data_IF_507285107771
#
_entry.id   IF_507285107771
#
_cell.length_a   1.000
_cell.length_b   1.000
_cell.length_c   1.000
_cell.angle_alpha   90.00
_cell.angle_beta   90.00
_cell.angle_gamma   90.00
#
_symmetry.space_group_name_H-M   'P 1'
#
loop_
_entity.id
_entity.type
_entity.pdbx_description
1 polymer ?
#
# COMPACT_ATOMS: atom_id res chain seq x y z
N UNK A 1 46.03 -20.54 -58.90
CA UNK A 1 44.19 -20.66 -59.01
C UNK A 1 44.08 -20.63 -57.45
N UNK A 2 43.64 -19.51 -57.03
CA UNK A 2 43.19 -19.60 -55.44
C UNK A 2 41.47 -19.08 -55.76
N UNK A 3 40.88 -19.81 -55.61
CA UNK A 3 39.37 -19.94 -55.82
C UNK A 3 39.11 -18.81 -54.42
N UNK A 4 38.76 -17.95 -54.31
CA UNK A 4 38.30 -17.02 -53.33
C UNK A 4 36.83 -17.00 -53.24
N UNK A 5 36.22 -18.08 -52.75
CA UNK A 5 34.61 -18.26 -52.45
C UNK A 5 34.24 -17.51 -51.33
N UNK A 6 34.81 -15.96 -51.99
CA UNK A 6 32.98 -15.24 -51.32
C UNK A 6 31.87 -15.62 -52.04
N UNK A 7 30.98 -16.26 -51.54
CA UNK A 7 29.64 -17.01 -51.72
C UNK A 7 29.34 -15.48 -50.55
N UNK A 8 28.73 -14.36 -51.65
CA UNK A 8 28.11 -13.16 -51.59
C UNK A 8 27.09 -13.91 -50.70
N UNK A 9 26.47 -14.07 -49.96
CA UNK A 9 25.29 -14.54 -49.09
C UNK A 9 24.24 -13.69 -49.46
N UNK A 10 23.38 -14.50 -50.08
CA UNK A 10 21.67 -14.07 -50.64
C UNK A 10 21.03 -12.96 -49.63
N UNK A 11 20.12 -12.06 -50.06
CA UNK A 11 19.42 -11.54 -48.84
C UNK A 11 18.88 -12.40 -48.55
N UNK A 12 18.21 -13.57 -48.33
CA UNK A 12 17.30 -14.30 -47.45
C UNK A 12 18.94 -14.61 -46.33
N UNK A 13 20.07 -15.37 -46.80
CA UNK A 13 21.18 -15.39 -46.03
C UNK A 13 21.15 -14.55 -44.71
N UNK A 14 21.40 -13.43 -45.42
CA UNK A 14 21.59 -12.58 -44.40
C UNK A 14 20.36 -11.94 -43.26
N UNK A 15 19.07 -12.37 -43.51
CA UNK A 15 18.20 -12.27 -43.01
C UNK A 15 17.49 -13.46 -41.93
N UNK A 16 18.36 -14.48 -42.07
CA UNK A 16 18.46 -15.56 -41.18
C UNK A 16 19.63 -14.93 -40.49
N UNK A 17 20.57 -14.60 -40.86
CA UNK A 17 22.13 -14.66 -39.69
C UNK A 17 21.40 -13.29 -38.79
N UNK A 18 20.43 -12.45 -39.21
CA UNK A 18 20.12 -11.62 -38.44
C UNK A 18 19.26 -11.64 -37.68
N UNK A 19 18.25 -12.81 -37.94
CA UNK A 19 17.37 -13.73 -36.89
C UNK A 19 18.19 -14.45 -36.10
N UNK A 20 19.26 -15.03 -36.09
CA UNK A 20 20.32 -16.03 -35.47
C UNK A 20 20.59 -14.64 -34.39
N UNK A 21 21.01 -13.93 -35.16
CA UNK A 21 21.79 -12.95 -33.78
C UNK A 21 20.88 -12.09 -33.10
N UNK A 22 19.20 -12.22 -33.88
CA UNK A 22 18.60 -11.69 -32.50
C UNK A 22 17.70 -12.06 -31.21
N UNK A 23 18.29 -13.65 -31.76
CA UNK A 23 18.33 -14.54 -30.99
C UNK A 23 19.11 -14.39 -29.75
N UNK A 24 20.64 -14.65 -29.88
CA UNK A 24 21.97 -14.27 -29.03
C UNK A 24 21.43 -13.08 -28.24
N UNK A 25 21.30 -11.78 -28.73
CA UNK A 25 21.11 -10.40 -28.56
C UNK A 25 19.56 -10.46 -27.29
N UNK A 26 18.98 -11.22 -27.62
CA UNK A 26 17.66 -11.59 -26.64
C UNK A 26 18.11 -11.98 -25.71
N UNK A 27 18.82 -13.33 -25.43
CA UNK A 27 19.09 -14.44 -25.01
C UNK A 27 20.43 -13.15 -23.78
N UNK A 28 20.79 -12.72 -24.33
CA UNK A 28 21.81 -11.75 -23.70
C UNK A 28 21.07 -10.54 -22.70
N UNK A 29 19.93 -10.14 -23.09
CA UNK A 29 19.33 -9.07 -22.41
C UNK A 29 19.61 -7.32 -23.30
N UNK A 30 19.78 -7.94 -24.52
CA UNK A 30 19.75 -6.49 -24.98
C UNK A 30 19.21 -6.74 -26.10
N UNK A 31 17.41 -6.49 -25.83
CA UNK A 31 16.19 -6.05 -26.15
C UNK A 31 16.22 -5.37 -27.36
N UNK A 32 16.67 -4.03 -26.92
CA UNK A 32 16.74 -3.24 -28.10
C UNK A 32 18.02 -3.17 -29.30
N UNK A 33 18.51 -4.27 -29.26
CA UNK A 33 19.37 -4.62 -30.18
C UNK A 33 18.95 -5.61 -31.04
N UNK A 34 18.32 -6.30 -30.15
CA UNK A 34 17.20 -7.59 -30.61
C UNK A 34 15.87 -7.28 -32.05
N UNK A 35 15.33 -6.33 -30.89
CA UNK A 35 14.54 -6.01 -32.19
C UNK A 35 15.11 -5.38 -33.26
N UNK A 36 16.11 -4.30 -33.40
CA UNK A 36 16.92 -4.08 -34.80
C UNK A 36 17.35 -4.67 -35.88
N UNK A 37 17.62 -6.11 -35.44
CA UNK A 37 17.98 -7.44 -36.01
C UNK A 37 16.87 -8.07 -36.82
N UNK A 38 15.59 -8.42 -35.73
CA UNK A 38 14.35 -8.59 -36.26
C UNK A 38 13.34 -7.72 -37.30
N UNK A 39 14.03 -6.82 -37.40
CA UNK A 39 13.45 -5.50 -38.20
C UNK A 39 14.07 -5.88 -39.24
N UNK A 40 15.23 -5.99 -39.73
CA UNK A 40 16.28 -6.09 -40.70
C UNK A 40 15.78 -7.45 -41.42
N UNK A 41 15.70 -8.76 -40.55
CA UNK A 41 15.22 -10.00 -41.20
C UNK A 41 13.94 -9.73 -42.01
N UNK A 42 12.88 -9.09 -41.19
CA UNK A 42 11.45 -8.87 -41.77
C UNK A 42 11.23 -8.04 -43.08
N UNK A 43 12.49 -7.05 -43.23
CA UNK A 43 12.50 -6.02 -44.16
C UNK A 43 12.92 -7.19 -45.65
N UNK A 44 13.57 -8.55 -44.87
CA UNK A 44 13.74 -8.99 -46.73
C UNK A 44 12.68 -10.45 -46.60
N UNK A 45 12.41 -10.35 -45.68
CA UNK A 45 11.33 -11.53 -45.25
C UNK A 45 9.55 -11.29 -44.23
N UNK A 46 9.20 -10.30 -44.89
CA UNK A 46 7.79 -9.92 -43.80
C UNK A 46 6.02 -11.04 -43.39
N UNK A 47 7.05 -12.22 -44.06
CA UNK A 47 5.60 -13.11 -44.24
C UNK A 47 6.42 -14.23 -43.45
N UNK A 48 7.43 -14.04 -42.32
CA UNK A 48 7.93 -15.08 -41.59
C UNK A 48 7.00 -14.59 -40.24
N UNK A 49 6.56 -15.84 -40.15
CA UNK A 49 5.71 -16.13 -38.66
C UNK A 49 6.50 -15.87 -37.50
N UNK A 50 7.94 -16.98 -37.22
CA UNK A 50 8.24 -17.27 -36.54
C UNK A 50 9.50 -15.83 -36.10
N UNK A 51 9.87 -14.92 -36.99
CA UNK A 51 10.38 -13.57 -36.54
C UNK A 51 9.60 -12.74 -36.21
N UNK A 52 7.57 -12.35 -36.39
CA UNK A 52 7.15 -11.41 -35.96
C UNK A 52 7.09 -11.92 -34.31
N UNK A 53 6.57 -13.37 -34.25
CA UNK A 53 6.61 -13.97 -32.88
C UNK A 53 7.98 -13.42 -32.07
N UNK A 54 9.09 -13.74 -32.53
CA UNK A 54 10.09 -13.34 -31.98
C UNK A 54 9.92 -12.16 -31.21
N UNK A 55 9.64 -11.28 -32.40
CA UNK A 55 9.59 -9.61 -31.92
C UNK A 55 8.63 -9.39 -31.17
N UNK A 56 7.38 -10.20 -30.89
CA UNK A 56 6.58 -10.03 -30.40
C UNK A 56 7.08 -10.09 -28.70
N UNK A 57 7.48 -11.60 -28.79
CA UNK A 57 8.53 -12.28 -27.40
C UNK A 57 9.26 -10.67 -26.74
N UNK A 58 10.27 -10.21 -28.01
CA UNK A 58 11.12 -9.34 -27.19
C UNK A 58 10.81 -7.97 -26.87
N UNK A 59 9.11 -6.99 -27.70
CA UNK A 59 8.43 -6.44 -27.02
C UNK A 59 7.87 -6.75 -25.81
N UNK A 60 7.63 -7.98 -25.48
CA UNK A 60 7.01 -7.92 -24.11
C UNK A 60 7.81 -7.91 -23.33
N UNK A 61 9.32 -8.75 -23.26
CA UNK A 61 10.32 -8.19 -22.49
C UNK A 61 10.53 -7.11 -21.80
N UNK A 62 10.35 -6.06 -22.46
CA UNK A 62 10.47 -4.55 -22.19
C UNK A 62 9.47 -3.96 -21.90
N UNK A 63 8.42 -4.71 -21.63
CA UNK A 63 6.73 -4.55 -21.24
C UNK A 63 5.87 -3.78 -22.40
N UNK A 64 6.27 -3.51 -23.86
CA UNK A 64 5.37 -2.97 -24.43
C UNK A 64 4.21 -3.95 -25.02
N UNK A 65 3.31 -4.09 -24.38
CA UNK A 65 2.65 -5.55 -24.27
C UNK A 65 1.58 -5.23 -25.90
N UNK A 66 1.07 -3.89 -26.27
CA UNK A 66 0.50 -3.61 -27.18
C UNK A 66 1.23 -3.44 -28.50
N UNK A 67 2.32 -3.63 -28.57
CA UNK A 67 3.37 -3.27 -30.10
C UNK A 67 3.24 -4.77 -30.11
N UNK A 68 3.45 -5.69 -28.66
CA UNK A 68 3.73 -7.26 -28.86
C UNK A 68 2.50 -8.34 -29.39
N UNK A 69 1.58 -7.73 -28.88
CA UNK A 69 0.09 -8.27 -29.43
C UNK A 69 0.11 -7.90 -30.86
N UNK A 70 0.39 -6.95 -31.69
CA UNK A 70 0.16 -6.54 -32.61
C UNK A 70 1.21 -7.56 -33.68
N UNK A 71 2.52 -7.69 -33.14
CA UNK A 71 3.03 -8.58 -33.79
C UNK A 71 2.90 -10.45 -33.98
N UNK A 72 2.12 -10.61 -32.60
CA UNK A 72 1.52 -11.95 -31.95
C UNK A 72 0.35 -12.35 -32.91
N UNK A 73 -0.34 -10.91 -33.23
CA UNK A 73 -1.79 -10.96 -34.15
C UNK A 73 -0.71 -11.63 -35.68
N UNK A 74 0.26 -10.41 -35.86
CA UNK A 74 0.45 -11.00 -37.90
C UNK A 74 1.39 -12.07 -37.42
N UNK A 75 2.07 -12.46 -37.02
CA UNK A 75 2.22 -14.36 -36.80
C UNK A 75 1.17 -15.00 -36.79
N UNK A 76 -0.05 -14.78 -36.10
CA UNK A 76 -0.71 -15.68 -36.44
C UNK A 76 -2.01 -15.43 -37.51
N UNK A 77 -1.60 -14.69 -38.32
CA UNK A 77 -2.65 -14.41 -39.89
C UNK A 77 -1.85 -15.29 -40.60
N UNK A 78 -0.29 -15.03 -40.31
CA UNK A 78 0.23 -16.04 -40.84
C UNK A 78 0.90 -17.70 -40.79
N UNK A 79 0.52 -18.38 -39.40
CA UNK A 79 0.60 -19.51 -39.06
C UNK A 79 -0.57 -19.54 -37.82
N UNK A 80 -2.04 -19.74 -38.74
CA UNK A 80 -2.80 -19.84 -38.22
C UNK A 80 -3.07 -21.75 -36.67
N UNK A 81 -3.47 -21.48 -35.75
CA UNK A 81 -3.69 -22.23 -34.51
C UNK A 81 -2.26 -22.75 -33.96
N UNK A 82 -1.40 -21.76 -34.23
CA UNK A 82 -0.08 -22.16 -33.71
C UNK A 82 -0.12 -21.61 -32.23
N UNK A 83 -0.04 -22.82 -30.89
CA UNK A 83 -0.36 -22.66 -29.86
C UNK A 83 0.50 -21.68 -29.09
N UNK A 84 1.79 -22.07 -29.35
CA UNK A 84 2.72 -21.23 -28.44
C UNK A 84 2.58 -19.84 -29.02
N UNK A 85 2.09 -19.19 -29.94
CA UNK A 85 1.56 -17.49 -30.77
C UNK A 85 0.43 -17.62 -29.67
N UNK A 86 -0.65 -18.30 -29.93
CA UNK A 86 -1.87 -18.09 -29.48
C UNK A 86 -1.74 -18.10 -27.43
N UNK A 87 -0.75 -18.54 -26.96
CA UNK A 87 -0.93 -18.16 -25.67
C UNK A 87 -0.38 -17.46 -25.42
N UNK A 88 1.08 -16.99 -25.95
CA UNK A 88 1.78 -15.48 -25.48
C UNK A 88 0.71 -14.50 -25.92
N UNK A 89 -0.01 -14.45 -26.92
CA UNK A 89 -0.90 -13.69 -27.59
C UNK A 89 -1.88 -13.55 -26.28
N UNK A 90 -2.25 -14.32 -25.54
CA UNK A 90 -3.59 -14.40 -24.52
C UNK A 90 -2.73 -13.43 -23.33
N UNK A 91 -1.58 -14.10 -22.95
CA UNK A 91 -1.03 -13.45 -21.88
C UNK A 91 -0.82 -11.86 -22.14
N UNK A 92 -0.47 -11.47 -23.12
CA UNK A 92 -0.41 -10.11 -23.77
C UNK A 92 -1.92 -9.48 -23.30
N UNK A 93 -2.68 -10.04 -24.09
CA UNK A 93 -3.86 -9.39 -23.18
C UNK A 93 -4.29 -9.21 -22.08
N UNK A 94 -4.15 -10.31 -21.41
CA UNK A 94 -4.06 -9.84 -19.84
C UNK A 94 -3.45 -8.96 -18.92
N UNK A 95 -2.20 -9.15 -19.25
CA UNK A 95 -1.12 -7.84 -18.97
C UNK A 95 -1.53 -6.49 -19.51
N UNK A 96 -2.49 -6.46 -20.91
CA UNK A 96 -2.76 -5.21 -21.39
C UNK A 96 -4.17 -4.76 -20.18
N UNK A 97 -4.59 -5.54 -20.08
CA UNK A 97 -5.80 -5.44 -19.01
C UNK A 97 -7.17 -5.72 -20.33
N UNK A 98 -6.93 -6.44 -20.87
CA UNK A 98 -7.72 -6.89 -22.35
C UNK A 98 -8.47 -8.76 -21.91
N UNK A 99 -8.99 -8.22 -20.86
CA UNK A 99 -9.49 -10.22 -20.27
C UNK A 99 -10.13 -10.60 -21.12
N UNK A 100 -11.65 -10.19 -21.75
CA UNK A 100 -12.82 -10.42 -22.62
C UNK A 100 -11.39 -11.31 -23.75
N UNK A 101 -10.45 -10.69 -24.30
CA UNK A 101 -9.92 -11.16 -25.68
C UNK A 101 -9.06 -12.34 -25.11
N UNK A 102 -8.37 -11.90 -23.71
CA UNK A 102 -7.08 -13.02 -23.05
C UNK A 102 -8.17 -14.27 -23.49
N UNK A 103 -9.27 -14.20 -22.80
CA UNK A 103 -10.23 -15.87 -21.86
C UNK A 103 -10.55 -16.17 -23.25
N UNK A 104 -11.26 -15.62 -24.29
CA UNK A 104 -11.95 -15.82 -25.80
C UNK A 104 -10.42 -16.45 -26.41
N UNK A 105 -9.34 -16.32 -26.23
CA UNK A 105 -8.10 -16.55 -27.30
C UNK A 105 -7.94 -18.10 -26.18
N UNK A 106 -7.69 -18.16 -25.12
CA UNK A 106 -7.62 -19.15 -24.21
C UNK A 106 -8.35 -19.97 -24.09
N UNK A 107 -9.66 -20.11 -24.43
CA UNK A 107 -10.56 -21.07 -24.89
C UNK A 107 -10.91 -21.85 -26.14
N UNK A 108 -10.09 -20.82 -27.32
CA UNK A 108 -10.27 -21.81 -28.29
C UNK A 108 -8.78 -22.43 -28.30
N UNK A 109 -7.94 -21.92 -27.90
CA UNK A 109 -6.62 -22.58 -27.42
C UNK A 109 -6.75 -24.22 -26.63
N UNK A 110 -8.06 -24.01 -25.81
CA UNK A 110 -8.61 -25.39 -25.05
C UNK A 110 -9.05 -26.22 -26.01
N UNK A 111 -9.71 -25.28 -27.52
CA UNK A 111 -10.86 -26.43 -28.19
C UNK A 111 -9.68 -26.94 -28.71
N UNK A 112 -8.54 -25.97 -29.68
CA UNK A 112 -7.43 -26.62 -30.22
C UNK A 112 -6.56 -28.14 -29.44
N UNK A 113 -5.71 -27.81 -28.26
CA UNK A 113 -5.58 -29.16 -27.20
C UNK A 113 -6.18 -28.62 -26.15
N UNK A 114 -7.11 -29.50 -25.75
CA UNK A 114 -7.44 -29.59 -24.32
C UNK A 114 -6.40 -30.47 -23.31
N UNK A 115 -5.38 -30.54 -23.60
CA UNK A 115 -4.15 -30.95 -22.61
C UNK A 115 -2.98 -29.75 -23.08
N UNK A 116 -3.26 -28.81 -23.53
CA UNK A 116 -1.99 -27.82 -23.38
C UNK A 116 -2.26 -27.08 -22.34
N UNK A 117 -1.26 -27.16 -21.33
CA UNK A 117 -1.24 -27.23 -19.87
C UNK A 117 -1.21 -25.61 -19.44
N UNK A 118 -0.23 -25.00 -20.54
CA UNK A 118 0.11 -23.62 -20.48
C UNK A 118 -1.16 -22.58 -19.95
N UNK A 119 -2.17 -23.35 -21.12
CA UNK A 119 -3.36 -22.28 -21.40
C UNK A 119 -3.89 -22.41 -19.93
N UNK A 120 -4.08 -23.46 -19.08
CA UNK A 120 -4.76 -23.29 -17.61
C UNK A 120 -4.03 -22.64 -16.47
N UNK A 121 -2.78 -22.88 -16.78
CA UNK A 121 -1.87 -22.17 -15.84
C UNK A 121 -1.64 -20.45 -15.92
N UNK A 122 -1.80 -20.09 -17.07
CA UNK A 122 -2.30 -18.72 -17.47
C UNK A 122 -3.56 -18.26 -17.29
N UNK A 123 -4.53 -18.68 -17.63
CA UNK A 123 -5.87 -18.56 -16.80
C UNK A 123 -6.30 -18.00 -15.39
N UNK A 124 -5.08 -18.74 -14.42
CA UNK A 124 -5.62 -18.70 -13.10
C UNK A 124 -4.60 -17.13 -12.96
N UNK A 125 -3.68 -16.76 -13.85
CA UNK A 125 -3.46 -15.37 -13.38
C UNK A 125 -4.32 -14.78 -14.03
N UNK A 126 -5.28 -14.72 -15.41
CA UNK A 126 -6.33 -13.88 -16.11
C UNK A 126 -7.28 -13.49 -15.00
N UNK A 127 -7.72 -14.89 -14.14
CA UNK A 127 -9.06 -14.70 -13.94
C UNK A 127 -8.37 -13.88 -12.32
N UNK A 128 -7.29 -14.07 -11.59
CA UNK A 128 -6.94 -13.91 -10.49
C UNK A 128 -6.75 -11.72 -10.59
N UNK A 129 -6.15 -11.11 -11.49
CA UNK A 129 -6.26 -9.72 -12.00
C UNK A 129 -8.00 -9.40 -11.54
N UNK A 130 -8.82 -10.34 -12.60
CA UNK A 130 -10.06 -9.82 -12.46
C UNK A 130 -10.62 -10.08 -11.48
N UNK A 131 -10.25 -10.29 -10.21
CA UNK A 131 -10.63 -10.80 -8.72
C UNK A 131 -11.41 -11.95 -9.00
N UNK A 132 -11.42 -13.07 -9.86
CA UNK A 132 -12.46 -13.93 -9.84
C UNK A 132 -11.50 -15.42 -9.53
N UNK A 133 -11.42 -15.14 -8.49
CA UNK A 133 -10.21 -16.07 -7.45
C UNK A 133 -10.90 -17.76 -7.65
N UNK A 134 -12.13 -17.75 -7.70
CA UNK A 134 -13.26 -19.05 -7.83
C UNK A 134 -12.46 -19.66 -9.12
N UNK A 135 -12.83 -18.68 -10.07
CA UNK A 135 -12.25 -19.31 -11.60
C UNK A 135 -10.43 -19.77 -11.62
N UNK A 136 -10.11 -19.03 -11.08
CA UNK A 136 -8.84 -19.30 -11.02
C UNK A 136 -8.53 -20.28 -10.17
N UNK A 137 -9.49 -20.81 -8.91
CA UNK A 137 -8.97 -22.11 -8.50
C UNK A 137 -9.43 -23.76 -9.55
N UNK A 138 -10.86 -23.30 -10.15
CA UNK A 138 -10.85 -24.32 -11.01
C UNK A 138 -10.33 -24.64 -12.22
N UNK A 139 -9.34 -23.67 -12.70
CA UNK A 139 -8.44 -23.62 -13.62
C UNK A 139 -7.05 -24.43 -13.34
N UNK A 140 -6.67 -24.13 -11.88
CA UNK A 140 -5.99 -24.80 -11.28
C UNK A 140 -5.84 -26.45 -10.89
N UNK A 141 -7.05 -26.68 -10.40
CA UNK A 141 -7.40 -28.12 -10.64
C UNK A 141 -7.40 -28.70 -12.15
N UNK A 142 -8.23 -27.88 -13.50
CA UNK A 142 -7.89 -28.61 -14.31
C UNK A 142 -6.66 -28.62 -14.60
N UNK A 143 -5.30 -27.67 -14.48
CA UNK A 143 -3.82 -27.91 -15.38
C UNK A 143 -3.80 -29.25 -13.93
N UNK A 144 -3.52 -29.36 -12.67
CA UNK A 144 -3.48 -30.45 -12.38
C UNK A 144 -3.82 -32.07 -12.74
N UNK A 145 -4.73 -31.77 -13.59
CA UNK A 145 -5.29 -33.31 -14.32
C UNK A 145 -4.20 -33.19 -15.20
N UNK A 146 -2.98 -32.25 -15.42
CA UNK A 146 -3.08 -32.88 -16.90
C UNK A 146 -1.29 -32.45 -17.00
N UNK A 147 -0.55 -32.03 -15.33
CA UNK A 147 0.31 -32.00 -15.02
C UNK A 147 -0.32 -31.50 -13.42
N UNK A 148 0.74 -32.91 -12.68
CA UNK A 148 -0.20 -32.71 -11.46
C UNK A 148 1.29 -31.75 -10.53
N UNK A 149 2.86 -31.67 -11.16
CA UNK A 149 3.75 -31.82 -10.72
C UNK A 149 4.15 -29.91 -11.42
N UNK A 150 3.08 -29.39 -11.97
CA UNK A 150 3.64 -28.01 -12.32
C UNK A 150 3.74 -26.78 -12.03
N UNK A 151 5.28 -26.48 -10.86
CA UNK A 151 5.49 -25.97 -10.23
C UNK A 151 4.73 -24.02 -10.46
N UNK A 152 4.71 -23.85 -11.84
CA UNK A 152 4.44 -22.38 -11.97
C UNK A 152 2.43 -22.75 -12.07
N UNK A 153 1.88 -23.67 -12.46
CA UNK A 153 0.44 -23.42 -11.26
C UNK A 153 0.14 -23.34 -10.20
N UNK A 154 0.80 -23.97 -9.27
CA UNK A 154 1.40 -23.70 -7.95
C UNK A 154 1.66 -22.61 -7.22
N UNK A 155 2.34 -21.89 -8.03
CA UNK A 155 3.00 -20.21 -7.87
C UNK A 155 1.55 -19.75 -8.17
N UNK A 156 0.88 -19.60 -9.29
CA UNK A 156 -0.12 -18.57 -9.71
C UNK A 156 -1.12 -18.69 -8.95
N UNK A 157 -1.89 -19.95 -8.26
CA UNK A 157 -2.77 -19.97 -7.70
C UNK A 157 -2.55 -19.56 -6.02
N UNK A 158 -1.25 -19.69 -5.73
CA UNK A 158 -0.39 -19.03 -4.19
C UNK A 158 -1.03 -17.98 -4.39
N UNK A 159 -0.15 -16.88 -5.25
CA UNK A 159 -0.85 -15.62 -5.44
C UNK A 159 -1.73 -15.11 -5.88
N UNK A 160 -2.90 -16.19 -5.88
CA UNK A 160 -4.66 -15.65 -6.33
C UNK A 160 -5.07 -15.58 -4.59
N UNK A 161 -4.78 -16.87 -4.15
CA UNK A 161 -4.82 -17.36 -2.91
C UNK A 161 -4.53 -15.98 -1.65
N UNK A 162 -3.40 -16.05 -1.97
CA UNK A 162 -2.85 -14.79 -1.27
C UNK A 162 -3.61 -13.45 -1.57
N UNK A 163 -3.59 -12.70 -2.33
CA UNK A 163 -4.66 -11.51 -3.11
C UNK A 163 -5.83 -12.35 -2.02
N UNK A 164 -6.93 -13.09 -1.80
CA UNK A 164 -7.93 -13.36 -1.35
C UNK A 164 -7.81 -13.40 0.15
N UNK A 165 -6.16 -13.39 0.66
CA UNK A 165 -6.13 -13.15 2.42
C UNK A 165 -6.11 -14.81 2.80
N UNK A 166 -6.02 -15.67 1.78
CA UNK A 166 -5.42 -17.18 2.27
C UNK A 166 -4.53 -17.33 2.61
N UNK A 167 -3.87 -17.00 3.49
CA UNK A 167 -2.33 -16.90 3.75
C UNK A 167 -1.76 -18.45 3.59
N UNK A 168 -2.48 -19.45 4.81
CA UNK A 168 -2.45 -20.74 4.70
C UNK A 168 -1.86 -21.27 3.69
N UNK A 169 -3.17 -21.61 2.96
CA UNK A 169 -3.23 -21.89 1.51
C UNK A 169 -1.95 -21.77 0.50
N UNK A 170 -1.96 -20.40 0.57
CA UNK A 170 -0.88 -19.54 -0.53
C UNK A 170 0.64 -20.04 0.15
N UNK A 171 0.88 -20.03 1.49
CA UNK A 171 2.35 -20.41 1.46
C UNK A 171 2.62 -22.02 1.34
N UNK A 172 1.56 -22.77 1.83
CA UNK A 172 1.44 -24.41 1.07
C UNK A 172 1.77 -24.38 -0.32
N UNK A 173 0.54 -23.56 -1.54
CA UNK A 173 1.24 -24.03 -2.73
C UNK A 173 2.53 -23.22 -2.93
N UNK A 174 2.91 -22.47 -2.53
CA UNK A 174 4.77 -21.63 -2.30
C UNK A 174 5.27 -22.54 -2.02
N UNK A 175 4.91 -23.69 -1.10
CA UNK A 175 6.00 -24.02 -0.38
C UNK A 175 6.14 -25.44 -1.62
N UNK A 176 5.22 -25.93 -2.03
CA UNK A 176 5.13 -27.00 -3.37
C UNK A 176 5.91 -26.51 -4.68
N UNK A 177 5.68 -25.36 -4.54
CA UNK A 177 6.45 -24.78 -5.73
C UNK A 177 8.19 -24.75 -5.30
N UNK A 178 8.63 -24.30 -4.12
CA UNK A 178 9.93 -24.24 -3.98
C UNK A 178 10.19 -25.76 -3.89
N UNK A 179 9.67 -26.71 -3.30
CA UNK A 179 9.67 -28.52 -3.41
C UNK A 179 10.79 -28.89 -5.02
N UNK A 180 8.98 -28.42 -6.29
CA UNK A 180 9.37 -28.78 -7.64
C UNK A 180 10.50 -27.87 -8.13
N UNK A 181 10.27 -26.75 -8.11
CA UNK A 181 11.75 -25.47 -8.30
C UNK A 181 12.24 -24.84 -7.57
N UNK A 182 13.46 -25.38 -7.02
CA UNK A 182 14.22 -24.94 -5.43
C UNK A 182 14.68 -23.72 -6.00
N UNK A 183 14.87 -23.54 -7.33
CA UNK A 183 15.68 -21.92 -7.69
C UNK A 183 14.56 -21.13 -8.48
N UNK A 184 13.17 -21.53 -7.98
CA UNK A 184 12.55 -20.19 -8.83
C UNK A 184 12.64 -18.91 -7.91
N UNK A 185 12.81 -17.82 -9.05
CA UNK A 185 13.31 -16.24 -8.38
C UNK A 185 12.01 -15.98 -6.96
N UNK A 186 12.76 -15.28 -6.09
CA UNK A 186 12.22 -15.31 -4.84
C UNK A 186 11.05 -15.99 -4.05
N UNK A 187 11.00 -17.30 -4.49
CA UNK A 187 9.84 -18.10 -3.56
C UNK A 187 9.99 -18.39 -2.23
N UNK A 188 11.26 -17.78 -1.75
CA UNK A 188 11.33 -18.05 -0.03
C UNK A 188 10.69 -16.34 0.12
N UNK A 189 10.92 -15.70 -0.14
CA UNK A 189 10.16 -14.58 0.08
C UNK A 189 8.72 -14.59 -0.11
N UNK A 190 8.08 -15.05 -0.78
CA UNK A 190 6.39 -15.21 -1.13
C UNK A 190 6.17 -15.66 0.36
N UNK A 191 6.68 -17.23 0.50
CA UNK A 191 6.19 -17.88 1.64
C UNK A 191 6.49 -17.35 2.88
N UNK A 192 7.79 -16.30 2.98
CA UNK A 192 8.19 -15.71 4.38
C UNK A 192 6.63 -14.38 4.56
N UNK A 193 6.37 -14.02 3.08
CA UNK A 193 5.30 -13.22 3.10
C UNK A 193 3.89 -13.55 3.87
N UNK A 194 3.44 -15.38 2.97
CA UNK A 194 2.30 -15.88 3.47
C UNK A 194 2.31 -15.74 5.17
N UNK A 195 3.83 -16.49 5.76
CA UNK A 195 3.76 -16.45 6.76
C UNK A 195 3.70 -15.74 7.90
N UNK A 196 4.13 -14.55 7.58
CA UNK A 196 4.05 -12.93 8.42
C UNK A 196 2.47 -12.35 8.44
N UNK A 197 1.51 -12.58 7.34
CA UNK A 197 0.68 -11.91 7.05
C UNK A 197 -0.56 -13.57 7.77
N UNK A 198 -0.14 -14.69 8.07
CA UNK A 198 -1.01 -15.76 8.78
C UNK A 198 -0.52 -15.90 10.26
N UNK A 199 0.69 -14.61 10.56
CA UNK A 199 0.95 -14.53 11.93
C UNK A 199 1.79 -15.71 12.60
N UNK A 200 2.68 -16.10 11.86
CA UNK A 200 3.40 -17.65 11.93
C UNK A 200 4.88 -16.69 11.91
N UNK A 201 5.11 -16.12 13.08
CA UNK A 201 7.00 -15.22 13.17
C UNK A 201 8.10 -16.27 12.99
N UNK A 202 8.11 -17.56 13.55
CA UNK A 202 8.54 -18.46 13.20
C UNK A 202 8.96 -18.98 11.98
N UNK A 203 8.08 -19.39 10.83
CA UNK A 203 8.44 -19.79 9.75
C UNK A 203 9.02 -18.65 9.08
N UNK A 204 8.00 -17.70 8.86
CA UNK A 204 8.22 -15.95 8.19
C UNK A 204 9.72 -15.54 8.52
N UNK A 205 10.29 -15.60 9.57
CA UNK A 205 11.80 -15.48 9.93
C UNK A 205 12.80 -16.58 9.09
N UNK A 206 12.18 -17.99 9.12
CA UNK A 206 13.16 -18.74 8.40
C UNK A 206 13.07 -18.42 7.03
N UNK A 207 11.88 -18.46 6.92
CA UNK A 207 12.11 -18.01 5.25
C UNK A 207 13.15 -16.55 4.42
N UNK A 208 11.96 -15.82 5.47
CA UNK A 208 13.07 -14.30 5.22
C UNK A 208 14.94 -14.48 4.90
N UNK A 209 15.29 -15.52 6.34
CA UNK A 209 16.78 -15.74 6.31
C UNK A 209 17.28 -16.61 4.70
N UNK A 210 16.67 -17.23 4.63
CA UNK A 210 16.72 -18.08 3.91
C UNK A 210 16.99 -17.62 2.23
N UNK A 211 15.71 -16.41 1.95
CA UNK A 211 15.94 -15.73 0.87
C UNK A 211 17.32 -14.47 1.08
N UNK A 212 17.42 -14.08 2.07
CA UNK A 212 18.29 -13.15 2.10
C UNK A 212 20.00 -13.93 2.17
N UNK A 213 20.21 -15.47 1.77
CA UNK A 213 21.49 -15.90 1.92
C UNK A 213 21.66 -16.52 0.39
N UNK A 214 20.17 -16.63 -0.34
CA UNK A 214 20.15 -16.59 -1.57
C UNK A 214 20.40 -14.91 -2.26
N UNK A 215 20.45 -14.22 -1.51
CA UNK A 215 19.56 -12.60 -2.70
C UNK A 215 19.97 -11.58 -1.10
N UNK A 216 21.79 -11.47 -1.07
CA UNK A 216 21.94 -10.91 0.30
C UNK A 216 21.67 -9.16 -0.37
N UNK A 217 21.76 -9.32 -1.68
CA UNK A 217 21.72 -7.50 -2.05
C UNK A 217 19.80 -7.17 -2.42
N UNK A 218 18.96 -7.98 -2.08
CA UNK A 218 17.37 -7.49 -2.48
C UNK A 218 17.35 -6.95 -1.52
N UNK A 219 16.96 -5.52 -2.01
CA UNK A 219 16.70 -4.00 -1.19
C UNK A 219 14.84 -4.62 -0.89
N UNK A 220 14.34 -5.08 -1.31
CA UNK A 220 13.19 -5.52 -0.99
C UNK A 220 12.86 -6.26 -0.27
N UNK A 221 13.35 -7.24 -0.38
CA UNK A 221 12.97 -8.13 0.70
C UNK A 221 14.10 -8.07 1.92
N UNK A 222 15.12 -7.06 2.16
CA UNK A 222 15.43 -6.76 3.26
C UNK A 222 14.95 -5.87 3.82
N UNK A 223 13.80 -5.30 3.14
CA UNK A 223 12.96 -4.02 3.98
C UNK A 223 11.84 -4.69 4.44
N UNK A 224 11.28 -5.65 3.64
CA UNK A 224 9.86 -6.07 4.62
C UNK A 224 10.64 -7.00 5.49
N UNK A 225 11.65 -7.48 6.02
CA UNK A 225 12.26 -8.28 6.89
C UNK A 225 12.79 -6.61 8.24
N UNK A 226 13.02 -6.12 7.44
CA UNK A 226 12.88 -4.92 8.38
C UNK A 226 11.94 -4.58 9.31
N UNK A 227 10.74 -4.09 8.23
CA UNK A 227 9.04 -4.15 9.05
C UNK A 227 8.69 -4.93 9.69
N UNK A 228 8.44 -6.68 9.36
CA UNK A 228 8.50 -7.93 10.65
C UNK A 228 9.52 -7.20 11.67
N UNK A 229 10.27 -7.38 11.73
CA UNK A 229 11.29 -7.07 13.08
C UNK A 229 10.55 -6.02 13.51
N UNK A 230 10.57 -5.01 13.21
CA UNK A 230 9.69 -3.67 13.70
C UNK A 230 8.30 -4.38 14.34
N UNK A 231 7.59 -4.89 13.76
CA UNK A 231 6.55 -5.21 14.02
C UNK A 231 6.41 -6.35 15.63
N UNK A 232 7.58 -7.45 15.75
CA UNK A 232 8.21 -8.08 16.46
C UNK A 232 8.80 -7.24 17.34
N UNK A 233 9.28 -5.83 17.43
CA UNK A 233 9.83 -5.36 18.48
C UNK A 233 11.27 -5.27 18.40
N UNK A 234 11.59 -6.27 17.69
CA UNK A 234 13.09 -5.96 17.19
C UNK A 234 14.10 -4.98 16.95
N UNK A 235 13.64 -3.55 17.43
CA UNK A 235 14.40 -2.19 17.29
C UNK A 235 15.83 -2.29 16.24
N UNK A 236 17.05 -3.45 17.43
CA UNK A 236 18.11 -3.01 17.09
C UNK A 236 18.45 -3.66 15.30
N UNK A 237 17.87 -5.11 15.61
CA UNK A 237 17.71 -5.89 14.30
C UNK A 237 17.44 -5.14 13.25
N UNK A 238 15.70 -4.53 13.49
CA UNK A 238 15.82 -3.62 11.90
C UNK A 238 16.25 -2.64 11.51
N UNK A 239 16.69 -1.81 12.42
CA UNK A 239 17.86 -0.86 12.39
C UNK A 239 19.08 -1.04 11.35
N UNK A 240 19.82 -2.09 11.79
CA UNK A 240 20.47 -3.05 11.27
C UNK A 240 20.54 -3.10 9.97
N UNK A 241 19.09 -3.62 9.43
CA UNK A 241 18.29 -3.99 8.23
C UNK A 241 18.60 -2.55 7.41
N UNK A 242 17.75 -1.54 7.81
CA UNK A 242 17.70 -0.80 7.43
C UNK A 242 18.90 0.35 6.59
N UNK A 243 19.98 0.04 7.96
CA UNK A 243 21.49 0.23 7.44
C UNK A 243 21.94 -0.37 6.40
N UNK A 244 21.94 -1.76 6.05
CA UNK A 244 22.35 -2.22 5.30
C UNK A 244 21.66 -1.89 4.02
N UNK A 245 20.45 -1.94 3.79
CA UNK A 245 19.48 -1.37 2.84
C UNK A 245 20.35 0.40 2.23
N UNK A 246 20.50 0.99 3.10
CA UNK A 246 21.42 2.45 2.89
C UNK A 246 23.13 2.17 2.42
N UNK A 247 23.39 0.88 3.22
CA UNK A 247 25.05 0.41 2.34
C UNK A 247 24.86 0.26 0.93
N UNK A 248 23.76 -0.74 0.73
CA UNK A 248 23.46 -1.36 -1.00
C UNK A 248 23.22 0.22 -1.82
N UNK A 249 21.63 0.68 -1.48
CA UNK A 249 21.35 2.03 -1.96
C UNK A 249 21.37 2.81 -1.17
N UNK A 250 22.15 4.25 -1.15
CA UNK A 250 22.38 5.29 0.07
C UNK A 250 20.88 6.38 -0.33
N UNK A 251 19.78 6.66 -1.32
CA UNK A 251 19.48 7.43 -1.73
C UNK A 251 18.09 6.60 -1.54
N UNK A 252 18.02 5.71 -1.03
CA UNK A 252 16.39 4.74 -0.12
C UNK A 252 16.34 5.29 0.65
N UNK A 253 14.95 6.45 0.19
CA UNK A 253 14.36 7.19 1.21
C UNK A 253 13.15 6.89 2.27
N UNK A 254 13.10 5.17 2.03
CA UNK A 254 12.19 4.51 2.95
C UNK A 254 12.80 3.64 3.96
N UNK A 255 14.46 3.40 3.67
CA UNK A 255 14.97 2.99 4.82
C UNK A 255 15.22 4.56 5.92
N UNK A 256 15.36 5.49 5.55
CA UNK A 256 15.63 6.34 6.75
C UNK A 256 14.60 7.17 7.29
N UNK A 257 13.15 6.89 6.86
CA UNK A 257 11.73 6.80 7.37
C UNK A 257 11.79 6.08 8.36
N UNK A 258 12.03 4.52 8.30
CA UNK A 258 12.03 3.90 9.29
C UNK A 258 13.30 3.74 10.18
N UNK A 259 14.42 4.41 9.71
CA UNK A 259 15.49 4.76 10.99
C UNK A 259 14.91 5.96 11.64
N UNK A 260 13.97 6.71 11.56
CA UNK A 260 13.38 7.98 11.68
C UNK A 260 12.18 7.65 13.18
N UNK A 261 11.54 6.38 12.80
CA UNK A 261 10.44 5.73 13.37
C UNK A 261 11.00 5.14 14.62
N UNK A 262 11.98 4.34 14.16
CA UNK A 262 13.03 3.42 15.36
C UNK A 262 13.74 4.47 16.20
N UNK A 263 13.90 5.63 15.89
CA UNK A 263 14.87 7.19 16.78
C UNK A 263 13.37 6.92 17.76
N UNK A 264 12.38 7.56 17.18
CA UNK A 264 11.07 8.17 17.69
C UNK A 264 11.00 7.10 19.06
N UNK A 265 10.69 5.87 18.85
CA UNK A 265 10.62 5.00 19.73
C UNK A 265 11.54 4.72 20.80
N UNK A 266 12.83 4.91 20.81
CA UNK A 266 13.84 5.15 21.55
C UNK A 266 14.32 6.42 22.46
N UNK A 267 12.94 6.97 21.71
CA UNK A 267 12.43 8.34 22.98
C UNK A 267 13.58 9.74 22.34
N UNK A 268 14.29 9.94 20.72
CA UNK A 268 15.20 10.77 20.83
C UNK A 268 14.38 11.18 19.57
N UNK A 269 13.67 12.27 19.81
CA UNK A 269 12.75 12.87 18.44
C UNK A 269 14.18 14.08 17.82
N UNK A 270 14.65 14.68 18.10
CA UNK A 270 15.91 15.44 17.58
C UNK A 270 16.33 14.43 16.17
N UNK A 271 16.73 13.11 16.67
CA UNK A 271 17.01 12.33 15.62
C UNK A 271 16.59 12.14 14.97
N UNK A 272 15.47 12.09 14.99
CA UNK A 272 14.14 11.23 14.44
C UNK A 272 13.81 12.42 13.11
N UNK A 273 13.36 13.58 13.50
CA UNK A 273 13.56 14.75 12.33
C UNK A 273 14.95 15.01 12.27
N UNK A 274 15.92 14.58 12.46
CA UNK A 274 16.88 14.46 11.29
C UNK A 274 17.06 13.56 9.89
N UNK A 275 16.65 12.41 10.41
CA UNK A 275 16.26 11.08 9.66
C UNK A 275 14.94 11.20 8.47
N UNK A 276 14.07 12.11 8.92
CA UNK A 276 12.77 12.40 8.10
C UNK A 276 13.08 13.22 7.35
N UNK A 277 13.94 14.79 7.54
CA UNK A 277 14.26 15.64 6.72
C UNK A 277 15.53 15.08 5.33
N UNK A 278 15.77 13.78 5.62
CA UNK A 278 17.04 13.16 5.15
C UNK A 278 16.48 12.65 4.03
N UNK A 279 15.59 11.22 4.16
CA UNK A 279 14.22 11.20 3.62
C UNK A 279 13.97 11.86 2.49
N UNK A 280 13.25 12.89 2.97
CA UNK A 280 12.71 13.64 1.95
C UNK A 280 13.75 14.73 1.06
N UNK A 281 15.07 14.47 1.46
CA UNK A 281 15.44 14.96 0.52
C UNK A 281 16.02 13.97 -0.78
N UNK A 282 16.29 12.86 -0.25
CA UNK A 282 16.28 11.40 -1.07
C UNK A 282 15.20 11.50 -1.47
N UNK A 283 14.52 11.45 -1.48
CA UNK A 283 12.62 11.23 -1.90
C UNK A 283 11.66 12.42 -1.68
N UNK A 284 11.35 13.64 -2.13
CA UNK A 284 10.87 14.31 -2.27
C UNK A 284 9.31 14.13 -1.74
N UNK A 285 8.47 12.88 -2.90
CA UNK A 285 7.77 12.03 -3.23
C UNK A 285 7.05 11.61 -2.00
N UNK A 286 8.39 11.11 -1.31
CA UNK A 286 7.49 10.45 0.05
C UNK A 286 6.79 10.08 0.86
N UNK A 287 6.01 9.77 1.23
CA UNK A 287 4.51 9.53 2.33
C UNK A 287 5.42 9.81 3.73
N UNK A 288 4.69 10.68 4.34
CA UNK A 288 4.62 9.91 5.79
C UNK A 288 5.48 10.71 6.67
N UNK A 289 6.95 10.84 6.05
CA UNK A 289 7.97 12.22 7.21
C UNK A 289 7.57 13.01 6.82
N UNK A 290 6.88 14.26 6.23
CA UNK A 290 6.27 15.33 6.77
C UNK A 290 5.41 15.69 7.71
N UNK A 291 4.37 14.71 7.92
CA UNK A 291 3.87 13.94 8.96
C UNK A 291 4.08 13.73 10.21
N UNK A 292 5.33 13.11 10.38
CA UNK A 292 5.82 13.12 11.10
C UNK A 292 6.91 13.94 11.82
N UNK A 293 7.25 14.87 11.09
CA UNK A 293 8.23 15.99 11.02
C UNK A 293 7.61 16.94 11.83
N UNK A 294 6.14 16.74 11.38
CA UNK A 294 4.71 18.17 12.09
C UNK A 294 5.06 17.79 13.55
N UNK A 295 4.44 16.23 13.19
CA UNK A 295 4.44 15.77 15.03
C UNK A 295 5.50 15.93 16.20
N UNK A 296 6.46 15.59 15.19
CA UNK A 296 7.78 16.17 16.36
C UNK A 296 7.67 17.82 16.63
N UNK A 297 7.54 18.95 15.91
CA UNK A 297 7.58 20.19 15.85
C UNK A 297 6.21 20.64 16.65
N UNK A 298 4.91 20.07 16.33
CA UNK A 298 4.05 19.90 17.22
C UNK A 298 4.54 19.58 19.51
N UNK A 299 4.84 18.50 19.56
CA UNK A 299 5.25 17.93 20.77
C UNK A 299 6.92 19.16 21.14
N UNK A 300 7.47 19.86 20.39
CA UNK A 300 8.52 20.79 20.27
C UNK A 300 8.04 22.24 20.71
N UNK A 301 6.44 22.42 20.42
CA UNK A 301 6.09 23.75 20.36
C UNK A 301 6.29 24.32 19.28
N UNK A 302 6.66 24.11 18.51
CA UNK A 302 7.18 24.56 17.19
C UNK A 302 6.31 25.17 16.42
N UNK A 303 5.81 25.80 16.54
CA UNK A 303 3.99 26.15 15.79
C UNK A 303 4.43 26.45 14.43
N UNK A 304 4.82 27.38 13.48
CA UNK A 304 5.21 27.72 12.68
C UNK A 304 5.67 26.19 11.71
N UNK A 305 6.43 25.89 12.19
CA UNK A 305 7.47 24.54 11.56
C UNK A 305 6.34 23.58 11.50
N UNK A 306 5.52 23.03 12.37
CA UNK A 306 4.51 22.32 12.19
C UNK A 306 3.86 22.25 11.23
N UNK A 307 2.99 23.89 10.83
CA UNK A 307 2.15 24.20 10.42
C UNK A 307 2.73 24.45 8.48
N UNK A 308 3.71 24.26 8.71
CA UNK A 308 4.54 24.12 7.36
C UNK A 308 4.26 22.92 6.70
N UNK A 309 5.04 21.74 7.59
CA UNK A 309 4.91 20.48 7.11
C UNK A 309 3.44 19.99 6.94
N UNK A 310 2.74 20.36 8.03
CA UNK A 310 1.44 20.01 7.96
C UNK A 310 0.91 20.55 6.13
N UNK A 311 0.78 21.30 6.03
CA UNK A 311 0.19 22.65 4.90
C UNK A 311 0.75 21.69 3.73
N UNK A 312 2.42 21.01 3.54
CA UNK A 312 3.10 20.68 2.95
C UNK A 312 2.54 18.98 2.40
N UNK A 313 1.81 18.27 3.45
CA UNK A 313 1.07 17.15 3.59
C UNK A 313 -0.25 17.32 2.70
N UNK A 314 -0.57 17.80 3.43
CA UNK A 314 -2.64 18.85 2.23
C UNK A 314 -2.06 18.85 1.13
N UNK A 315 -0.83 18.81 0.47
CA UNK A 315 -0.78 19.04 -1.02
C UNK A 315 -0.83 17.86 -1.56
N UNK A 316 -0.57 16.53 -0.60
CA UNK A 316 -0.80 15.32 -1.67
C UNK A 316 -1.95 15.03 -1.21
N UNK A 317 -2.53 14.10 -2.06
CA UNK A 317 -3.24 12.78 -1.79
C UNK A 317 -4.04 12.05 -0.76
N UNK A 318 -4.43 12.66 -0.13
CA UNK A 318 -4.63 11.99 1.12
C UNK A 318 -6.00 11.28 1.26
N UNK A 319 -5.82 9.50 0.97
CA UNK A 319 -7.30 9.04 1.03
C UNK A 319 -7.90 8.26 2.24
N UNK A 320 -6.78 8.69 3.40
CA UNK A 320 -6.96 7.74 4.67
C UNK A 320 -7.60 8.46 5.62
N UNK A 321 -9.46 8.64 6.11
CA UNK A 321 -9.96 9.85 7.10
C UNK A 321 -8.99 9.61 8.57
N UNK A 322 -8.23 8.55 8.61
CA UNK A 322 -7.72 8.62 10.18
C UNK A 322 -6.77 9.49 10.23
N UNK A 323 -5.74 9.60 9.00
CA UNK A 323 -4.49 10.18 9.04
C UNK A 323 -5.10 11.49 9.21
N UNK A 324 -6.16 12.65 8.19
CA UNK A 324 -6.61 13.98 7.64
C UNK A 324 -7.32 14.50 9.36
N UNK A 325 -7.48 12.98 10.24
CA UNK A 325 -8.40 13.41 11.17
C UNK A 325 -6.87 13.42 12.58
N UNK A 326 -5.91 13.00 12.23
CA UNK A 326 -4.49 12.91 13.38
C UNK A 326 -3.91 14.40 12.13
N UNK A 327 -4.23 14.67 11.18
CA UNK A 327 -3.34 16.41 11.12
C UNK A 327 -4.72 17.53 11.79
N UNK A 328 -5.61 17.52 11.88
CA UNK A 328 -6.85 18.03 12.11
C UNK A 328 -6.55 18.26 13.78
N UNK A 329 -6.09 17.07 14.25
CA UNK A 329 -6.17 17.69 16.13
C UNK A 329 -4.41 17.93 16.07
N UNK A 330 -3.50 17.75 14.91
CA UNK A 330 -2.32 18.69 15.46
C UNK A 330 -2.58 20.59 14.88
N UNK A 331 -3.70 20.62 13.64
CA UNK A 331 -3.97 21.79 13.69
C UNK A 331 -4.92 22.77 14.74
N UNK A 332 -5.86 21.99 15.43
CA UNK A 332 -6.17 22.50 16.74
C UNK A 332 -5.35 22.66 18.00
N UNK A 333 -4.13 21.73 17.60
CA UNK A 333 -3.11 22.05 19.02
C UNK A 333 -1.97 23.54 18.47
N UNK A 334 -1.99 23.46 17.42
CA UNK A 334 -1.53 24.78 17.14
C UNK A 334 -2.59 26.01 17.08
N UNK A 335 -3.57 25.85 17.39
CA UNK A 335 -4.85 26.76 17.20
C UNK A 335 -5.13 27.24 15.26
N UNK A 336 -4.91 26.96 14.60
CA UNK A 336 -5.32 26.77 13.54
C UNK A 336 -6.42 26.17 12.90
N UNK A 337 -7.54 26.77 13.67
CA UNK A 337 -8.73 25.74 13.54
C UNK A 337 -9.60 26.24 11.80
N UNK A 338 -8.90 26.55 11.14
CA UNK A 338 -9.31 27.28 9.71
C UNK A 338 -9.26 25.23 8.95
N UNK A 339 -7.54 25.28 8.93
CA UNK A 339 -6.93 24.15 8.28
C UNK A 339 -7.21 23.20 9.28
N UNK A 340 -7.84 22.78 10.06
CA UNK A 340 -8.20 21.56 11.14
C UNK A 340 -9.58 21.09 10.45
N UNK A 341 -10.58 22.31 10.82
CA UNK A 341 -12.06 22.16 9.79
C UNK A 341 -11.62 21.23 8.49
N UNK A 342 -10.83 22.04 7.23
CA UNK A 342 -10.92 21.89 6.38
C UNK A 342 -10.17 20.51 6.01
N UNK A 343 -9.57 19.80 6.99
CA UNK A 343 -9.12 18.37 7.35
C UNK A 343 -9.89 17.38 7.65
N UNK A 344 -11.30 17.59 8.62
CA UNK A 344 -11.98 17.46 9.21
C UNK A 344 -13.43 17.04 8.02
N UNK A 345 -13.61 17.86 7.54
CA UNK A 345 -14.39 17.54 6.04
C UNK A 345 -14.72 17.02 4.94
N UNK A 346 -13.23 16.93 4.72
CA UNK A 346 -12.36 16.10 4.33
C UNK A 346 -12.69 14.35 4.81
N UNK A 347 -12.08 14.80 5.63
CA UNK A 347 -11.90 12.74 6.43
C UNK A 347 -13.58 12.47 6.35
N UNK A 348 -14.51 13.40 7.11
CA UNK A 348 -16.07 12.94 6.78
C UNK A 348 -16.00 12.95 4.98
N UNK A 349 -16.07 13.10 4.20
CA UNK A 349 -16.43 13.24 2.81
C UNK A 349 -15.75 11.59 2.62
N UNK A 350 -14.53 11.10 2.95
CA UNK A 350 -14.39 10.02 2.89
C UNK A 350 -14.81 8.69 3.93
N UNK A 351 -15.35 9.11 5.34
CA UNK A 351 -15.61 8.18 6.09
C UNK A 351 -17.17 8.82 6.82
N UNK A 352 -18.01 9.00 6.48
CA UNK A 352 -19.41 9.97 7.23
C UNK A 352 -20.00 9.00 8.33
N UNK A 353 -19.50 7.80 8.67
CA UNK A 353 -19.44 7.50 10.25
C UNK A 353 -18.61 7.50 11.08
N UNK A 354 -17.65 8.33 10.34
CA UNK A 354 -16.23 8.53 11.74
C UNK A 354 -16.49 9.40 13.12
N UNK A 355 -16.94 8.80 14.00
CA UNK A 355 -17.33 9.50 14.95
C UNK A 355 -16.12 10.69 15.92
N UNK A 356 -14.83 10.37 15.46
CA UNK A 356 -13.22 10.93 15.75
C UNK A 356 -13.67 12.28 15.20
N UNK A 357 -14.31 12.35 13.56
CA UNK A 357 -14.24 13.09 13.14
C UNK A 357 -15.05 14.44 13.59
N UNK A 358 -15.86 13.57 13.62
CA UNK A 358 -17.38 15.21 14.37
C UNK A 358 -17.11 15.55 15.93
N UNK A 359 -16.04 14.41 16.31
CA UNK A 359 -15.65 15.15 17.90
C UNK A 359 -14.62 16.14 17.56
N UNK A 360 -13.96 15.75 17.06
CA UNK A 360 -12.82 17.19 16.73
C UNK A 360 -13.12 18.21 16.14
N UNK A 361 -14.64 18.04 14.86
CA UNK A 361 -15.53 19.36 14.42
C UNK A 361 -16.48 20.12 16.00
N UNK A 362 -16.58 19.25 16.21
CA UNK A 362 -16.87 19.53 18.05
C UNK A 362 -15.81 20.73 18.75
N UNK A 363 -14.76 20.04 18.85
CA UNK A 363 -13.75 20.69 19.56
C UNK A 363 -13.66 22.07 18.53
N UNK A 364 -13.10 22.12 17.46
CA UNK A 364 -13.22 23.14 16.56
C UNK A 364 -13.77 24.16 16.56
N UNK A 365 -15.09 24.01 16.74
CA UNK A 365 -16.21 25.00 16.64
C UNK A 365 -16.51 25.58 18.21
N UNK A 366 -16.03 24.63 19.03
CA UNK A 366 -16.19 25.01 20.41
C UNK A 366 -14.96 26.59 20.63
N UNK A 367 -13.99 25.73 20.36
CA UNK A 367 -12.59 26.42 20.08
C UNK A 367 -12.66 27.87 19.35
N UNK A 368 -13.64 28.55 18.77
CA UNK A 368 -14.07 29.44 17.88
C UNK A 368 -15.50 30.07 18.43
N UNK A 369 -15.97 29.61 19.87
CA UNK A 369 -16.77 29.93 20.05
C UNK A 369 -18.08 29.85 19.90
N UNK A 370 -18.23 28.87 18.70
CA UNK A 370 -19.68 28.56 18.22
C UNK A 370 -20.22 27.38 18.90
N UNK A 371 -20.68 27.88 19.87
CA UNK A 371 -20.93 26.70 20.68
C UNK A 371 -22.45 25.69 20.34
N UNK A 372 -23.13 26.21 19.61
CA UNK A 372 -24.27 26.06 19.06
C UNK A 372 -24.23 24.65 18.04
N UNK A 373 -23.25 24.90 17.79
CA UNK A 373 -22.58 24.31 16.26
C UNK A 373 -21.18 23.14 16.81
N UNK A 374 -20.82 23.23 17.75
CA UNK A 374 -20.21 22.32 18.85
C UNK A 374 -21.32 21.38 19.56
N UNK A 375 -22.27 21.82 19.79
CA UNK A 375 -23.20 20.72 20.28
C UNK A 375 -23.88 20.11 19.42
N UNK A 376 -23.96 20.13 18.39
CA UNK A 376 -24.52 19.47 17.16
C UNK A 376 -23.48 18.61 16.64
N UNK A 377 -22.30 18.86 16.38
CA UNK A 377 -21.16 18.18 16.25
C UNK A 377 -20.80 17.04 17.61
N UNK A 378 -20.22 17.36 18.17
CA UNK A 378 -20.37 16.26 19.72
C UNK A 378 -22.16 15.62 19.67
N UNK A 379 -22.75 15.70 19.75
CA UNK A 379 -24.12 14.83 19.43
C UNK A 379 -24.18 14.11 18.69
N UNK A 380 -24.06 14.15 17.34
CA UNK A 380 -23.41 13.44 16.52
C UNK A 380 -22.52 12.29 16.53
N UNK A 381 -21.59 12.84 16.89
CA UNK A 381 -20.18 12.05 17.10
C UNK A 381 -20.70 11.13 18.55
N UNK A 382 -21.73 11.54 19.45
CA UNK A 382 -22.42 10.28 20.53
C UNK A 382 -23.37 9.39 19.95
N UNK A 383 -24.28 9.99 18.66
CA UNK A 383 -24.99 9.10 18.29
C UNK A 383 -24.16 7.68 17.28
N UNK A 384 -22.94 8.11 16.95
CA UNK A 384 -22.25 7.28 16.25
C UNK A 384 -21.31 6.16 16.93
N UNK A 385 -20.76 6.95 18.42
CA UNK A 385 -20.22 6.04 19.21
C UNK A 385 -20.74 6.66 20.67
N UNK A 386 -22.22 6.17 21.24
CA UNK A 386 -22.12 6.66 22.69
C UNK A 386 -20.99 6.48 23.72
N UNK A 387 -20.23 5.58 23.26
CA UNK A 387 -19.28 5.48 24.13
C UNK A 387 -17.97 5.92 23.88
N UNK A 388 -17.79 7.12 23.09
CA UNK A 388 -16.61 7.92 22.95
C UNK A 388 -16.56 9.06 23.99
N UNK A 389 -15.47 8.42 24.73
CA UNK A 389 -15.16 9.41 26.10
C UNK A 389 -14.66 10.72 25.47
N UNK A 390 -13.70 10.92 24.72
CA UNK A 390 -13.62 12.48 24.23
C UNK A 390 -14.46 13.61 24.00
N UNK A 391 -16.10 12.86 22.98
CA UNK A 391 -17.25 13.61 22.58
C UNK A 391 -17.61 13.85 24.10
N UNK A 392 -18.36 12.60 25.02
CA UNK A 392 -18.56 13.19 26.07
C UNK A 392 -17.90 13.75 27.06
N UNK A 393 -17.00 14.23 27.20
CA UNK A 393 -16.03 15.15 27.97
C UNK A 393 -16.03 16.17 27.15
N UNK A 394 -16.39 16.93 26.15
CA UNK A 394 -15.92 18.10 25.49
C UNK A 394 -17.22 18.49 24.97
N UNK A 395 -18.51 17.38 25.31
CA UNK A 395 -19.94 18.13 25.39
C UNK A 395 -20.06 18.62 26.49
N UNK A 396 -19.65 17.64 27.72
CA UNK A 396 -20.05 18.21 29.42
C UNK A 396 -19.51 19.76 29.04
N UNK A 397 -17.96 19.89 28.81
CA UNK A 397 -17.79 21.44 28.83
C UNK A 397 -18.35 22.43 27.60
N UNK A 398 -18.84 22.10 27.06
CA UNK A 398 -19.85 22.77 25.81
C UNK A 398 -20.95 22.69 26.30
N UNK A 399 -21.78 22.38 27.05
CA UNK A 399 -22.97 22.37 27.91
C UNK A 399 -22.50 23.47 29.15
N UNK A 400 -21.80 23.09 29.76
CA UNK A 400 -21.25 24.33 31.08
C UNK A 400 -21.07 25.77 30.11
N UNK A 401 -20.42 25.65 28.86
CA UNK A 401 -20.06 26.71 28.69
C UNK A 401 -21.31 27.23 27.65
N UNK A 402 -22.39 26.80 27.77
CA UNK A 402 -23.60 26.94 27.17
C UNK A 402 -24.81 27.34 27.84
N UNK A 403 -24.30 27.63 29.51
CA UNK A 403 -25.09 27.23 30.66
C UNK A 403 -25.96 26.31 30.71
N UNK A 404 -26.10 25.19 30.20
CA UNK A 404 -26.88 23.74 30.88
C UNK A 404 -26.24 22.76 31.64
N UNK A 405 -25.65 22.78 32.47
CA UNK A 405 -25.31 22.30 34.09
C UNK A 405 -26.05 20.82 33.84
N UNK A 406 -27.18 20.60 34.05
CA UNK A 406 -27.92 19.31 34.10
C UNK A 406 -27.68 18.92 32.53
N UNK A 407 -27.56 19.03 31.11
CA UNK A 407 -27.04 17.99 30.40
C UNK A 407 -25.72 18.01 30.68
N UNK A 408 -24.81 18.78 31.18
CA UNK A 408 -23.26 18.43 31.58
C UNK A 408 -22.91 17.26 32.20
N UNK A 409 -23.90 17.36 33.73
CA UNK A 409 -23.86 16.31 34.51
C UNK A 409 -24.26 15.11 33.87
N UNK A 410 -25.07 14.79 32.98
CA UNK A 410 -25.65 13.83 32.12
C UNK A 410 -24.10 13.10 31.62
N UNK A 411 -23.89 13.78 30.57
CA UNK A 411 -22.59 13.47 29.75
C UNK A 411 -21.45 12.96 30.92
N UNK A 412 -21.27 13.38 31.77
CA UNK A 412 -20.17 13.10 32.97
C UNK A 412 -20.08 11.98 33.60
N UNK A 413 -21.57 11.62 34.08
CA UNK A 413 -22.09 10.86 34.52
C UNK A 413 -21.82 9.30 33.82
N UNK A 414 -22.15 9.40 32.62
CA UNK A 414 -22.28 8.56 31.10
C UNK A 414 -20.42 8.49 30.95
N UNK A 415 -19.45 9.56 30.82
CA UNK A 415 -17.84 9.10 30.73
C UNK A 415 -17.23 9.15 32.05
N UNK A 416 -18.16 8.93 33.45
CA UNK A 416 -17.28 8.07 34.41
C UNK A 416 -18.02 6.76 34.58
N UNK A 417 -18.77 6.39 34.35
CA UNK A 417 -19.25 4.87 34.06
C UNK A 417 -18.25 3.99 33.10
N UNK A 418 -17.31 4.86 32.28
CA UNK A 418 -16.71 4.44 31.18
C UNK A 418 -15.41 4.14 31.97
N UNK A 419 -14.98 5.29 32.50
CA UNK A 419 -13.49 6.05 32.85
C UNK A 419 -13.69 5.80 34.61
N UNK A 420 -13.83 4.92 35.48
CA UNK A 420 -14.04 5.47 36.91
C UNK A 420 -12.99 5.69 37.54
N UNK A 421 -11.83 5.73 36.89
CA UNK A 421 -10.71 6.64 37.70
C UNK A 421 -10.39 7.47 37.10
N UNK A 422 -10.78 8.48 36.52
CA UNK A 422 -10.09 9.37 35.48
C UNK A 422 -10.53 10.39 36.61
N UNK A 423 -9.34 11.29 36.80
CA UNK A 423 -9.43 12.27 37.83
C UNK A 423 -9.78 13.59 37.29
N UNK A 424 -9.76 13.75 36.03
CA UNK A 424 -10.16 15.07 35.38
C UNK A 424 -11.90 15.14 35.59
N UNK A 425 -12.44 14.04 35.01
CA UNK A 425 -13.85 13.76 35.06
C UNK A 425 -14.59 13.87 36.49
N UNK A 426 -13.45 13.09 37.59
CA UNK A 426 -14.23 13.72 38.46
C UNK A 426 -14.13 15.00 39.39
N UNK A 427 -12.53 15.57 39.20
CA UNK A 427 -12.73 17.11 39.20
C UNK A 427 -13.84 18.01 38.32
N UNK A 428 -14.54 17.68 37.27
CA UNK A 428 -15.19 17.96 36.80
C UNK A 428 -16.69 18.15 37.24
N UNK A 429 -17.35 16.52 37.26
CA UNK A 429 -18.29 16.57 38.73
C UNK A 429 -18.68 17.02 39.91
N UNK A 430 -17.38 17.31 40.26
CA UNK A 430 -17.42 18.30 41.66
C UNK A 430 -17.58 19.65 41.22
N UNK A 431 -17.05 19.88 40.38
CA UNK A 431 -17.59 21.48 39.90
C UNK A 431 -18.95 21.68 38.97
N UNK A 432 -19.30 20.78 38.48
CA UNK A 432 -20.65 20.78 38.05
C UNK A 432 -21.79 20.78 39.05
N UNK A 433 -21.46 19.32 40.23
CA UNK A 433 -22.64 19.94 41.30
C UNK A 433 -22.35 20.57 41.99
N UNK A 434 -21.38 21.37 42.29
CA UNK A 434 -21.02 22.75 42.98
C UNK A 434 -21.64 23.65 42.10
N UNK A 435 -21.66 24.15 40.99
CA UNK A 435 -22.62 24.90 40.15
C UNK A 435 -24.36 24.61 40.02
N UNK A 436 -24.53 23.14 40.17
CA UNK A 436 -26.20 23.01 40.24
C UNK A 436 -26.46 23.56 41.78
N UNK A 437 -26.19 23.01 43.02
CA UNK A 437 -26.29 23.81 44.10
C UNK A 437 -26.21 25.04 44.22
N UNK A 438 -24.94 25.84 43.51
CA UNK A 438 -25.24 27.49 44.12
C UNK A 438 -26.52 27.90 43.16
N UNK A 439 -26.96 27.40 41.58
CA UNK A 439 -28.02 27.80 41.19
C UNK A 439 -29.55 27.35 41.75
N UNK A 440 -29.24 26.81 42.92
CA UNK A 440 -30.36 26.12 43.27
C UNK A 440 -30.59 27.33 44.70
N UNK A 441 -29.74 28.02 45.18
CA UNK A 441 -29.28 28.57 46.41
C UNK A 441 -29.37 30.27 45.93
N UNK A 442 -28.52 30.63 44.85
CA UNK A 442 -28.76 31.80 44.17
C UNK A 442 -29.14 32.19 42.97
N UNK A 443 -29.60 32.94 42.37
CA UNK A 443 -30.46 33.12 40.80
C UNK A 443 -28.59 34.15 40.14
N UNK A 444 -27.44 33.93 41.17
CA UNK A 444 -26.20 34.38 40.37
C UNK A 444 -25.22 33.70 39.66
N UNK A 445 -25.09 32.60 39.03
CA UNK A 445 -25.17 32.16 38.30
C UNK A 445 -24.70 32.34 36.92
N UNK A 446 -25.17 33.50 36.39
CA UNK A 446 -25.61 34.49 34.94
C UNK A 446 -24.08 35.16 34.91
N UNK A 447 -23.21 35.14 35.76
CA UNK A 447 -21.64 35.94 35.44
C UNK A 447 -20.59 35.47 35.64
N UNK A 448 -20.37 33.92 35.73
CA UNK A 448 -19.04 32.95 35.55
C UNK A 448 -18.66 32.97 33.70
N UNK A 449 -18.02 34.21 33.35
CA UNK A 449 -17.26 33.85 32.16
C UNK A 449 -17.07 32.43 31.56
N UNK A 450 -17.74 31.69 31.15
CA UNK A 450 -17.23 30.56 30.15
C UNK A 450 -15.82 30.71 29.09
N UNK A 451 -15.48 31.31 29.32
CA UNK A 451 -14.17 31.53 28.59
C UNK A 451 -13.30 31.32 28.88
N UNK A 452 -13.20 31.55 30.50
CA UNK A 452 -12.09 31.02 31.56
C UNK A 452 -11.70 29.58 31.50
N UNK A 453 -12.86 28.85 30.94
CA UNK A 453 -13.21 27.63 31.50
C UNK A 453 -11.63 26.51 30.55
N UNK A 454 -12.08 27.28 29.08
CA UNK A 454 -11.19 26.32 28.01
C UNK A 454 -9.86 27.22 27.42
N UNK A 455 -9.88 28.15 28.70
CA UNK A 455 -8.13 28.29 28.17
C UNK A 455 -7.03 28.17 28.80
N UNK A 456 -7.51 27.19 30.10
CA UNK A 456 -6.08 26.11 30.72
C UNK A 456 -5.90 25.37 30.49
N UNK A 457 -6.72 24.71 29.29
CA UNK A 457 -6.01 23.29 28.66
C UNK A 457 -4.93 23.74 27.56
N UNK A 458 -5.17 24.85 26.82
CA UNK A 458 -3.22 25.09 25.87
C UNK A 458 -2.21 24.93 26.51
N UNK A 459 -2.15 25.41 28.02
CA UNK A 459 -1.23 25.13 29.06
C UNK A 459 -0.68 24.22 29.44
N UNK A 460 -1.30 22.83 29.11
CA UNK A 460 -0.91 21.24 30.23
C UNK A 460 -0.97 20.20 29.26
N UNK A 461 -0.97 20.32 27.35
CA UNK A 461 -1.01 19.28 26.88
C UNK A 461 0.37 19.38 26.16
#
# INVERSE_FOLDING_TARGET
MLFDDDVESGPYDRAESSARRAYELYEDGKMAQALIELERALEVNPTNSAWHFNKGLTLDAINQFNEAITEYETALDLSPDDLEILNALAVDYTRAGLYDRALQTFEYLQELDPKFEPCYCNRIITYAEMGQHDLAEQMFYLAQQIDEDCALCYYNIGNSLFARGEFKKAGRCWLRTAELEPTHPQINYRIAQAYWSDGDRARAREHFLVELRLNPGDVDVIMDFALFLLEAGELEAAQEKCHRILELNPDFGPALFYLGEIALDQGDPDRAAGLFEEALKKDPALAGPRYRLAQCAVNAQEREKAKTYLLAELDHEIEDANTLISMASMFLTIEDSEHATRCLLRAVGLDMRNADAYHYLGVGAANKGQLVDAERFLAHALELDPNHTGALRDAAYTYLASGQPQKAAERIASARALLPGDCELRMLDHSVRLILLLGRLTGWLRRLDPRAIFHRRSSQA
#
